data_IF_788815443161
#
_entry.id   IF_788815443161
#
_cell.length_a   1.000
_cell.length_b   1.000
_cell.length_c   1.000
_cell.angle_alpha   90.00
_cell.angle_beta   90.00
_cell.angle_gamma   90.00
#
_symmetry.space_group_name_H-M   'P 1'
#
loop_
_entity.id
_entity.type
_entity.pdbx_description
1 polymer ?
#
# COMPACT_ATOMS: atom_id res chain seq x y z
N UNK A 1 33.65 -60.88 -4.55
CA UNK A 1 33.34 -59.62 -4.41
C UNK A 1 32.15 -59.05 -3.69
N UNK A 2 32.29 -58.68 -2.28
CA UNK A 2 32.62 -57.92 -1.85
C UNK A 2 31.44 -57.21 -1.15
N UNK A 3 30.68 -58.19 -0.24
CA UNK A 3 31.38 -57.21 1.20
C UNK A 3 29.65 -56.00 1.17
N UNK A 4 28.99 -56.17 1.71
CA UNK A 4 27.80 -55.43 2.48
C UNK A 4 28.08 -55.07 3.52
N UNK A 5 27.93 -54.15 4.11
CA UNK A 5 28.52 -53.80 5.67
C UNK A 5 27.16 -54.13 6.90
N UNK A 6 27.28 -55.24 7.58
CA UNK A 6 26.08 -55.39 8.59
C UNK A 6 26.36 -54.46 9.52
N UNK A 7 25.96 -53.65 10.16
CA UNK A 7 25.74 -52.85 11.34
C UNK A 7 24.94 -53.45 12.30
N UNK A 8 25.21 -54.22 12.95
CA UNK A 8 24.69 -54.93 14.13
C UNK A 8 25.58 -54.25 15.36
N UNK A 9 25.16 -53.54 16.07
CA UNK A 9 24.96 -53.44 17.39
C UNK A 9 24.16 -52.13 18.29
N UNK A 10 23.14 -51.97 18.98
CA UNK A 10 22.75 -51.36 19.95
C UNK A 10 23.32 -51.89 20.75
N UNK A 11 23.46 -51.30 22.03
CA UNK A 11 23.16 -51.15 23.16
C UNK A 11 22.42 -50.30 23.99
N UNK A 12 21.39 -51.00 24.85
CA UNK A 12 20.66 -50.73 26.32
C UNK A 12 21.08 -49.22 26.41
N UNK A 13 19.93 -48.13 26.54
CA UNK A 13 19.63 -47.76 27.45
C UNK A 13 19.97 -47.20 28.97
N UNK A 14 18.76 -46.18 29.73
CA UNK A 14 19.50 -45.60 30.87
C UNK A 14 20.02 -44.97 31.50
N UNK A 15 19.99 -43.47 30.95
CA UNK A 15 19.90 -42.42 31.98
C UNK A 15 19.17 -42.03 32.41
N UNK A 16 19.09 -42.04 33.58
CA UNK A 16 17.66 -41.38 34.89
C UNK A 16 17.91 -40.37 34.80
N UNK A 17 17.20 -39.84 34.60
CA UNK A 17 16.96 -37.73 34.66
C UNK A 17 16.17 -38.20 36.29
N UNK A 18 16.92 -38.24 37.40
CA UNK A 18 16.13 -37.89 38.35
C UNK A 18 15.80 -36.11 38.64
N UNK A 19 14.63 -36.57 38.47
CA UNK A 19 13.90 -35.01 39.15
C UNK A 19 13.77 -35.14 40.84
N UNK A 20 15.17 -34.92 41.54
CA UNK A 20 14.72 -34.40 42.89
C UNK A 20 13.77 -33.63 43.58
N UNK A 21 13.15 -33.46 44.41
CA UNK A 21 12.06 -32.85 44.69
C UNK A 21 12.28 -31.39 45.17
N UNK A 22 12.40 -30.15 44.70
CA UNK A 22 11.91 -28.99 45.89
C UNK A 22 12.61 -27.79 45.23
N UNK A 23 12.78 -27.25 44.16
CA UNK A 23 13.04 -26.00 44.06
C UNK A 23 12.21 -25.35 43.53
N UNK A 24 11.24 -24.39 44.26
CA UNK A 24 10.63 -22.97 44.32
C UNK A 24 11.42 -22.28 43.37
N UNK A 25 10.14 -22.06 42.03
CA UNK A 25 10.56 -20.99 41.09
C UNK A 25 10.21 -19.95 42.17
N UNK A 26 10.85 -18.89 42.07
CA UNK A 26 10.92 -17.66 42.78
C UNK A 26 9.77 -16.56 41.78
N UNK A 27 8.87 -16.54 41.65
CA UNK A 27 8.08 -15.58 40.69
C UNK A 27 8.62 -14.12 40.40
N UNK A 28 9.35 -13.96 41.71
CA UNK A 28 9.45 -12.63 42.08
C UNK A 28 11.28 -11.97 41.24
N UNK A 29 12.42 -12.92 41.32
CA UNK A 29 13.43 -12.94 40.41
C UNK A 29 13.55 -12.53 39.30
N UNK A 30 13.58 -11.14 39.19
CA UNK A 30 13.36 -10.25 38.00
C UNK A 30 14.97 -10.28 37.42
N UNK A 31 15.24 -10.87 36.30
CA UNK A 31 16.02 -11.27 35.86
C UNK A 31 16.38 -9.82 35.00
N UNK A 32 17.85 -8.95 35.42
CA UNK A 32 18.37 -7.58 35.38
C UNK A 32 18.79 -8.31 33.86
N UNK A 33 18.31 -8.04 32.83
CA UNK A 33 18.71 -8.36 31.61
C UNK A 33 18.32 -8.28 30.45
N UNK A 34 17.14 -8.03 29.96
CA UNK A 34 16.29 -8.52 29.14
C UNK A 34 16.21 -6.75 28.84
N UNK A 35 17.31 -6.35 28.47
CA UNK A 35 16.75 -5.38 27.45
C UNK A 35 16.69 -5.07 26.41
N UNK A 36 15.66 -5.09 25.98
CA UNK A 36 14.77 -5.34 24.91
C UNK A 36 15.18 -3.72 24.68
N UNK A 37 16.08 -3.38 23.43
CA UNK A 37 16.13 -2.35 23.20
C UNK A 37 15.26 -2.15 22.30
N UNK A 38 14.19 -1.37 22.85
CA UNK A 38 12.97 -0.73 21.44
C UNK A 38 13.76 -0.32 20.89
N UNK A 39 14.10 -0.87 19.52
CA UNK A 39 15.18 -0.37 18.39
C UNK A 39 13.75 0.43 17.63
N UNK A 40 14.43 1.97 17.60
CA UNK A 40 12.73 2.93 16.86
C UNK A 40 12.84 1.74 16.17
N UNK A 41 11.42 1.93 15.17
CA UNK A 41 10.58 1.43 14.54
C UNK A 41 11.18 2.43 13.32
N UNK A 42 11.61 1.74 12.35
CA UNK A 42 12.41 3.10 11.01
C UNK A 42 11.06 3.51 10.71
N UNK A 43 10.80 4.89 10.93
CA UNK A 43 10.01 5.60 10.08
C UNK A 43 10.03 5.69 8.57
N UNK A 44 9.58 5.05 8.00
CA UNK A 44 9.02 5.60 6.65
C UNK A 44 8.48 6.88 5.79
N UNK A 45 9.33 7.20 5.47
CA UNK A 45 9.14 8.24 4.74
C UNK A 45 7.83 8.07 3.70
N UNK A 46 6.78 7.78 3.97
CA UNK A 46 5.84 7.38 2.39
C UNK A 46 5.59 8.40 1.23
N UNK A 47 6.45 9.42 1.52
CA UNK A 47 6.41 11.09 0.70
C UNK A 47 7.21 10.20 -0.49
N UNK A 48 8.28 10.27 0.39
CA UNK A 48 9.69 9.35 -0.96
C UNK A 48 9.17 7.98 -1.55
N UNK A 49 8.84 7.24 -0.68
CA UNK A 49 8.40 5.72 -0.92
C UNK A 49 7.30 5.85 -2.44
N UNK A 50 6.58 7.04 -1.84
CA UNK A 50 5.37 7.07 -3.29
C UNK A 50 6.35 7.32 -4.38
N UNK A 51 6.56 8.44 -4.07
CA UNK A 51 7.93 9.42 -5.56
C UNK A 51 8.49 8.21 -6.03
N UNK A 52 9.64 7.28 -5.17
CA UNK A 52 10.55 6.66 -5.85
C UNK A 52 9.10 5.18 -6.97
N UNK A 53 8.07 5.07 -6.27
CA UNK A 53 6.84 4.09 -7.18
C UNK A 53 6.06 4.61 -8.08
N UNK A 54 6.01 6.08 -7.99
CA UNK A 54 5.53 6.71 -9.13
C UNK A 54 6.43 6.88 -10.27
N UNK A 55 7.73 6.90 -10.12
CA UNK A 55 8.95 6.99 -10.96
C UNK A 55 8.75 5.93 -12.04
N UNK A 56 8.91 4.84 -11.46
CA UNK A 56 9.09 3.62 -11.45
C UNK A 56 8.23 2.46 -12.46
N UNK A 57 7.00 3.02 -11.44
CA UNK A 57 5.64 2.74 -12.41
C UNK A 57 5.51 3.83 -13.45
N UNK A 58 5.27 4.81 -13.22
CA UNK A 58 5.10 5.20 -14.69
C UNK A 58 6.22 5.21 -15.72
N UNK A 59 7.81 4.89 -16.01
CA UNK A 59 8.35 4.51 -16.85
C UNK A 59 8.00 3.06 -17.13
N UNK A 60 7.55 2.36 -16.61
CA UNK A 60 6.78 0.71 -16.78
C UNK A 60 5.40 0.99 -17.86
N UNK A 61 4.93 1.63 -17.52
CA UNK A 61 3.07 2.13 -18.46
C UNK A 61 4.12 2.44 -19.31
N UNK A 62 3.22 1.52 -20.36
CA UNK A 62 2.86 2.41 -22.51
C UNK A 62 1.66 3.03 -22.14
N UNK A 63 1.64 4.30 -22.43
CA UNK A 63 0.52 4.77 -22.92
C UNK A 63 0.31 4.37 -24.10
N UNK A 64 -0.74 3.32 -24.54
CA UNK A 64 -1.26 3.21 -25.93
C UNK A 64 -1.67 4.29 -26.67
N UNK A 65 -1.09 5.01 -27.63
CA UNK A 65 -1.45 6.56 -27.99
C UNK A 65 -0.98 6.62 -28.57
N UNK A 66 -0.61 8.44 -29.56
CA UNK A 66 0.50 8.96 -29.80
C UNK A 66 0.98 9.90 -28.96
N UNK A 67 2.08 8.98 -28.41
CA UNK A 67 2.71 9.65 -27.19
C UNK A 67 2.52 11.30 -27.07
N UNK A 68 2.51 11.93 -28.08
CA UNK A 68 2.56 13.44 -28.39
C UNK A 68 1.37 13.67 -27.61
N UNK A 69 0.40 12.99 -27.67
CA UNK A 69 -1.68 13.17 -27.57
C UNK A 69 -2.14 12.70 -26.20
N UNK A 70 -1.18 11.83 -25.32
CA UNK A 70 -2.14 11.46 -23.81
C UNK A 70 -1.88 13.02 -23.18
N UNK A 71 -2.94 13.26 -22.51
CA UNK A 71 -3.88 14.30 -21.61
C UNK A 71 -2.99 13.89 -20.24
N UNK A 72 -1.34 14.85 -20.33
CA UNK A 72 -0.88 14.72 -19.23
C UNK A 72 -0.85 16.72 -18.45
N UNK A 73 -0.28 16.47 -17.73
CA UNK A 73 -0.02 17.81 -17.10
C UNK A 73 1.35 17.28 -16.72
N UNK A 74 2.41 18.19 -17.15
CA UNK A 74 3.50 18.25 -16.23
C UNK A 74 3.73 18.55 -14.85
N UNK A 75 2.77 19.55 -14.56
CA UNK A 75 2.59 20.13 -13.02
C UNK A 75 1.29 19.27 -12.39
N UNK A 76 1.39 17.62 -12.66
CA UNK A 76 0.10 16.74 -12.18
C UNK A 76 -0.21 17.12 -10.57
N UNK A 77 0.79 17.34 -10.03
CA UNK A 77 0.77 18.07 -8.41
C UNK A 77 -0.25 19.03 -7.94
N UNK A 78 -0.63 19.83 -8.89
CA UNK A 78 -1.53 21.19 -8.75
C UNK A 78 -2.82 20.57 -8.69
N UNK A 79 -2.96 19.48 -9.66
CA UNK A 79 -4.10 18.75 -9.45
C UNK A 79 -4.34 17.35 -8.39
N UNK A 80 -5.39 18.32 -7.42
CA UNK A 80 -5.88 17.25 -6.12
C UNK A 80 -6.56 16.54 -6.19
N UNK A 81 -7.22 16.26 -7.47
CA UNK A 81 -7.75 14.91 -7.34
C UNK A 81 -6.97 14.11 -8.25
N UNK A 82 -6.14 14.19 -9.14
CA UNK A 82 -4.91 13.35 -9.70
C UNK A 82 -4.18 13.22 -8.15
N UNK A 83 -3.79 13.62 -7.51
CA UNK A 83 -2.60 13.50 -6.57
C UNK A 83 -3.34 12.08 -5.66
N UNK A 84 -4.48 12.94 -5.64
CA UNK A 84 -5.73 11.33 -4.74
C UNK A 84 -5.71 10.08 -5.23
N UNK A 85 -5.84 10.14 -6.52
CA UNK A 85 -6.00 8.87 -7.53
C UNK A 85 -4.65 8.19 -7.75
N UNK A 86 -3.61 8.99 -7.59
CA UNK A 86 -1.94 8.30 -7.50
C UNK A 86 -1.86 7.90 -6.25
N UNK A 87 -2.33 7.98 -5.55
CA UNK A 87 -1.85 7.74 -3.51
C UNK A 87 -2.61 6.44 -3.27
N UNK A 88 -3.93 7.04 -4.00
CA UNK A 88 -4.90 5.68 -3.82
C UNK A 88 -4.20 4.59 -4.62
N UNK A 89 -3.65 4.44 -5.57
CA UNK A 89 -2.92 3.45 -6.56
C UNK A 89 -2.15 3.26 -5.95
N UNK A 90 -0.90 3.75 -5.20
CA UNK A 90 0.02 3.58 -3.96
C UNK A 90 -0.08 2.47 -2.83
N UNK A 91 -1.42 3.22 -2.77
CA UNK A 91 -1.74 1.85 -1.26
C UNK A 91 -2.32 1.07 -1.73
N UNK A 92 -2.66 1.12 -2.84
CA UNK A 92 -3.47 -0.27 -3.56
C UNK A 92 -2.35 -1.09 -3.85
N UNK A 93 -1.47 -0.53 -3.81
CA UNK A 93 -0.25 -1.32 -4.71
C UNK A 93 0.89 -1.40 -3.76
N UNK A 94 0.36 -1.50 -1.95
CA UNK A 94 1.40 -2.05 -0.97
C UNK A 94 0.74 -2.61 -0.38
N UNK A 95 -0.64 -2.50 -0.71
CA UNK A 95 -1.42 -4.42 -0.83
C UNK A 95 -1.17 -5.45 -1.43
N UNK A 96 -0.69 -5.21 -2.80
CA UNK A 96 -0.04 -6.07 -3.50
C UNK A 96 1.37 -6.97 -2.76
N UNK A 97 2.38 -6.11 -2.24
CA UNK A 97 3.59 -6.37 -1.92
C UNK A 97 3.55 -6.63 -0.43
N UNK A 98 2.24 -6.96 0.50
CA UNK A 98 1.82 -7.35 1.07
C UNK A 98 0.91 -8.31 1.46
N UNK A 99 0.76 -9.36 0.25
CA UNK A 99 0.27 -9.95 -0.27
C UNK A 99 0.79 -11.51 -0.53
N UNK A 100 0.03 -12.65 0.12
CA UNK A 100 1.01 -13.79 -0.35
C UNK A 100 -0.04 -14.81 -1.55
N UNK A 101 -0.91 -13.98 -2.20
CA UNK A 101 -1.80 -14.33 -3.35
C UNK A 101 -0.87 -14.36 -4.21
N UNK A 102 -0.62 -15.15 -5.11
CA UNK A 102 -0.06 -14.93 -6.90
C UNK A 102 -0.90 -14.15 -8.38
N UNK A 103 -2.10 -13.58 -7.44
CA UNK A 103 -2.73 -13.04 -8.09
C UNK A 103 -3.26 -11.73 -8.12
N UNK A 104 -3.08 -11.20 -6.85
CA UNK A 104 -2.94 -9.86 -5.92
C UNK A 104 -2.28 -9.09 -7.29
N UNK A 105 -1.38 -9.35 -8.31
CA UNK A 105 -0.53 -8.22 -9.08
C UNK A 105 -1.52 -7.98 -10.33
N UNK A 106 -2.43 -9.41 -10.96
CA UNK A 106 -3.12 -8.93 -11.72
C UNK A 106 -4.36 -8.41 -11.27
N UNK A 107 -4.67 -8.80 -10.00
CA UNK A 107 -6.26 -8.12 -9.49
C UNK A 107 -5.84 -6.42 -9.32
N UNK A 108 -4.92 -6.43 -9.18
CA UNK A 108 -4.34 -4.89 -9.30
C UNK A 108 -4.48 -4.11 -9.90
N UNK A 109 -3.78 -4.79 -11.25
CA UNK A 109 -3.93 -4.09 -12.84
C UNK A 109 -5.47 -4.04 -13.15
N UNK A 110 -5.62 -4.72 -12.83
CA UNK A 110 -7.53 -5.06 -13.90
C UNK A 110 -8.59 -3.99 -12.37
N UNK A 111 -8.36 -3.96 -11.40
CA UNK A 111 -9.61 -3.75 -10.18
C UNK A 111 -8.61 -2.09 -10.04
N UNK A 112 -7.65 -1.72 -10.22
CA UNK A 112 -6.93 -0.16 -9.46
C UNK A 112 -6.49 0.16 -10.71
N UNK A 113 -5.14 -0.01 -11.23
CA UNK A 113 -4.81 0.89 -12.76
C UNK A 113 -5.39 0.93 -13.52
N UNK A 114 -6.45 -0.64 -14.13
CA UNK A 114 -7.07 0.21 -15.49
C UNK A 114 -7.99 1.02 -15.19
N UNK A 115 -8.65 1.36 -14.47
CA UNK A 115 -10.13 1.46 -13.80
C UNK A 115 -9.68 3.33 -13.96
N UNK A 116 -8.36 3.35 -12.88
CA UNK A 116 -7.82 4.56 -13.09
C UNK A 116 -6.86 5.47 -13.79
N UNK A 117 -6.20 4.73 -15.06
CA UNK A 117 -5.65 5.30 -15.77
C UNK A 117 -6.94 5.51 -17.11
N UNK A 118 -7.33 5.23 -16.90
CA UNK A 118 -8.82 5.72 -18.00
C UNK A 118 -9.45 6.58 -17.65
N UNK A 119 -9.28 7.18 -16.70
CA UNK A 119 -9.88 8.55 -16.14
C UNK A 119 -8.68 9.79 -16.28
N UNK A 120 -7.46 9.02 -15.77
CA UNK A 120 -6.15 10.20 -16.06
C UNK A 120 -5.66 10.42 -17.43
N UNK A 121 -6.33 9.40 -17.99
CA UNK A 121 -5.59 9.56 -20.10
C UNK A 121 -6.49 9.67 -20.36
N UNK A 122 -7.81 10.13 -19.79
CA UNK A 122 -8.99 10.79 -20.67
C UNK A 122 -9.00 12.29 -21.47
N UNK A 123 -8.81 12.50 -22.88
CA UNK A 123 -8.46 13.75 -22.80
C UNK A 123 -10.04 14.30 -22.94
N UNK A 124 -10.90 13.61 -22.98
CA UNK A 124 -12.30 14.44 -23.53
C UNK A 124 -13.10 14.77 -21.66
N UNK A 125 -12.41 14.16 -21.09
CA UNK A 125 -13.80 14.28 -19.65
C UNK A 125 -12.64 14.27 -18.29
N UNK A 126 -11.04 13.86 -18.90
CA UNK A 126 -10.40 13.63 -17.51
C UNK A 126 -9.48 14.89 -16.97
N UNK A 127 -9.06 14.64 -15.70
CA UNK A 127 -8.48 16.04 -15.06
C UNK A 127 -7.78 17.04 -15.55
N UNK A 128 -6.38 16.32 -17.11
CA UNK A 128 -6.03 16.97 -17.35
C UNK A 128 -6.28 17.93 -19.08
N UNK A 129 -7.71 17.43 -19.19
CA UNK A 129 -8.55 17.91 -20.25
C UNK A 129 -8.26 19.36 -20.69
N UNK A 130 -8.10 20.24 -20.11
CA UNK A 130 -8.06 21.87 -19.92
C UNK A 130 -6.70 22.22 -20.12
N UNK A 131 -5.58 21.12 -19.63
CA UNK A 131 -3.96 21.68 -19.53
C UNK A 131 -3.08 21.38 -20.93
N UNK A 132 -2.07 22.37 -20.90
CA UNK A 132 -1.00 22.18 -21.78
C UNK A 132 -0.36 21.12 -21.47
N UNK A 133 -0.71 20.06 -22.79
CA UNK A 133 0.47 19.20 -22.49
C UNK A 133 2.46 19.28 -22.45
N UNK A 134 2.98 20.54 -23.06
CA UNK A 134 4.09 21.12 -22.90
C UNK A 134 4.28 22.22 -22.09
N UNK A 135 3.36 22.95 -21.60
CA UNK A 135 3.15 24.55 -21.00
C UNK A 135 3.11 24.13 -19.19
N UNK A 136 1.78 23.17 -19.55
CA UNK A 136 1.61 22.76 -17.82
C UNK A 136 0.43 23.63 -17.11
N UNK A 137 0.00 23.21 -16.25
CA UNK A 137 -1.32 24.24 -15.47
C UNK A 137 -1.40 25.30 -15.99
N UNK A 138 -2.53 25.61 -16.21
CA UNK A 138 -3.82 26.69 -16.42
C UNK A 138 -2.59 27.89 -17.29
N UNK A 139 -1.71 27.16 -18.28
CA UNK A 139 -0.89 28.04 -19.57
C UNK A 139 -2.34 28.56 -20.48
N UNK A 140 -3.62 28.57 -19.67
CA UNK A 140 -4.79 29.23 -20.62
C UNK A 140 -5.82 30.24 -19.33
N UNK A 141 -5.47 29.91 -18.79
CA UNK A 141 -6.31 30.19 -17.34
C UNK A 141 -5.62 31.10 -16.68
N UNK A 142 -5.77 32.43 -15.89
CA UNK A 142 -5.33 32.93 -15.19
C UNK A 142 -6.30 32.01 -13.54
N UNK A 143 -4.95 32.41 -12.50
CA UNK A 143 -5.54 31.69 -11.45
C UNK A 143 -6.34 32.08 -10.75
N UNK A 144 -7.47 30.84 -10.56
CA UNK A 144 -8.60 30.48 -9.99
C UNK A 144 -7.84 29.54 -8.76
N UNK A 145 -7.33 30.01 -8.10
CA UNK A 145 -6.29 29.32 -7.20
C UNK A 145 -7.63 28.17 -6.13
N UNK A 146 -9.00 28.67 -6.02
CA UNK A 146 -9.53 28.24 -5.23
C UNK A 146 -10.93 28.01 -5.41
N UNK A 147 -11.38 27.84 -6.84
CA UNK A 147 -12.72 27.42 -7.93
C UNK A 147 -12.77 26.07 -7.09
N UNK A 148 -13.20 25.34 -6.40
CA UNK A 148 -13.74 23.82 -5.92
C UNK A 148 -14.54 23.25 -7.00
N UNK A 149 -13.82 22.01 -7.68
CA UNK A 149 -14.19 21.52 -8.70
C UNK A 149 -15.57 20.97 -8.74
N UNK A 150 -16.66 20.83 -7.80
CA UNK A 150 -17.99 21.55 -7.51
C UNK A 150 -18.75 21.91 -6.42
N UNK A 151 -19.39 22.86 -6.85
CA UNK A 151 -19.90 23.94 -6.23
C UNK A 151 -20.93 22.85 -5.14
N UNK A 152 -20.34 22.56 -4.20
CA UNK A 152 -21.18 22.01 -3.14
C UNK A 152 -22.07 22.83 -2.17
N UNK A 153 -23.08 22.44 -1.85
CA UNK A 153 -24.30 23.11 -1.29
C UNK A 153 -24.17 21.77 -0.06
N UNK A 154 -24.11 22.47 1.14
CA UNK A 154 -24.29 21.29 2.66
C UNK A 154 -25.74 21.35 2.99
N UNK A 155 -26.37 20.31 2.82
CA UNK A 155 -27.61 20.18 3.19
C UNK A 155 -28.05 20.86 4.86
N UNK A 156 -29.13 21.66 5.65
CA UNK A 156 -29.27 22.08 6.27
C UNK A 156 -28.66 21.54 7.75
N UNK A 157 -28.63 21.49 8.70
CA UNK A 157 -28.15 21.37 10.08
C UNK A 157 -29.59 20.25 10.80
N UNK A 158 -30.42 20.05 10.29
CA UNK A 158 -31.44 19.29 10.50
C UNK A 158 -31.74 18.22 9.77
N UNK A 159 -30.95 17.94 8.79
CA UNK A 159 -31.11 17.33 7.99
C UNK A 159 -30.33 15.57 8.50
N UNK A 160 -30.88 14.81 8.75
CA UNK A 160 -30.70 13.28 8.34
C UNK A 160 -30.36 12.94 7.79
N UNK A 161 -29.54 11.40 7.72
CA UNK A 161 -29.58 10.75 6.63
C UNK A 161 -30.70 9.80 7.24
N UNK A 162 -31.46 8.70 6.33
CA UNK A 162 -32.02 7.85 6.78
C UNK A 162 -31.02 6.78 7.22
N UNK A 163 -31.86 6.32 8.63
CA UNK A 163 -31.22 5.11 9.41
C UNK A 163 -31.26 3.83 8.40
N UNK A 164 -29.62 3.81 8.68
CA UNK A 164 -29.39 2.44 7.64
C UNK A 164 -29.56 1.62 8.51
N UNK A 165 -30.40 0.67 8.52
CA UNK A 165 -30.41 -0.94 8.59
C UNK A 165 -28.98 -1.46 9.00
N UNK A 166 -28.33 -0.88 9.60
CA UNK A 166 -27.35 -1.65 10.39
C UNK A 166 -27.23 -2.28 12.12
N UNK A 167 -27.60 -3.72 11.90
CA UNK A 167 -28.26 -4.28 12.91
C UNK A 167 -26.88 -3.68 14.59
N UNK A 168 -27.45 -3.16 15.52
CA UNK A 168 -26.72 -2.64 16.61
C UNK A 168 -25.84 -3.93 17.08
N UNK A 169 -24.59 -3.07 17.54
CA UNK A 169 -23.47 -4.10 17.82
C UNK A 169 -23.95 -4.90 19.12
N UNK A 170 -23.20 -6.51 18.62
CA UNK A 170 -23.97 -7.29 19.86
C UNK A 170 -23.34 -7.52 20.83
#
# INVERSE_FOLDING_TARGET
MSDEPTYEDEPAADEDYTVGPGGEVDPFRADPGDDDQDEPAETIDYRAAFLDWFDEHFNTVEVSGDRERAPWCPEWWLHPEVVARLWALYLAWMSVEASESVAALSDWWLNHWDRHRAILFDGQTGPFRECDTMRGHLANRMREKDRKAVAVTLPPDEWTPPKTGLPPEA
#
